data_IF_016558772737
#
_entry.id   IF_016558772737
#
_cell.length_a   1.000
_cell.length_b   1.000
_cell.length_c   1.000
_cell.angle_alpha   90.00
_cell.angle_beta   90.00
_cell.angle_gamma   90.00
#
_symmetry.space_group_name_H-M   'P 1'
#
loop_
_entity.id
_entity.type
_entity.pdbx_description
1 polymer ?
#
# COMPACT_ATOMS: atom_id res chain seq x y z
N UNK A 1 9.39 -20.07 3.90
CA UNK A 1 9.58 -18.92 4.01
C UNK A 1 9.77 -18.33 2.43
N UNK A 2 8.66 -17.62 1.83
CA UNK A 2 8.30 -16.96 0.72
C UNK A 2 8.74 -15.57 1.27
N UNK A 3 9.18 -14.91 0.48
CA UNK A 3 10.06 -13.87 0.49
C UNK A 3 9.49 -13.02 -1.24
N UNK A 4 9.34 -11.82 -1.45
CA UNK A 4 9.20 -11.38 -2.00
C UNK A 4 8.56 -9.25 -2.04
N UNK A 5 9.19 -8.96 -3.06
CA UNK A 5 8.61 -7.32 -3.42
C UNK A 5 7.65 -7.54 -4.07
N UNK A 6 6.48 -6.00 -3.57
CA UNK A 6 5.28 -5.80 -4.09
C UNK A 6 6.01 -3.82 -4.27
N UNK A 7 6.05 -4.67 -5.87
CA UNK A 7 6.58 -2.84 -6.39
C UNK A 7 5.27 -1.80 -6.30
N UNK A 8 5.01 -0.82 -5.52
CA UNK A 8 3.73 0.53 -5.75
C UNK A 8 4.40 1.25 -7.00
N UNK A 9 4.02 1.74 -8.27
CA UNK A 9 3.73 2.20 -8.72
C UNK A 9 2.67 3.13 -8.79
N UNK A 10 2.89 4.78 -8.94
CA UNK A 10 2.45 5.84 -9.25
C UNK A 10 2.46 6.64 -9.90
N UNK A 11 1.63 7.02 -11.02
CA UNK A 11 1.56 7.72 -12.28
C UNK A 11 1.86 9.23 -11.58
N UNK A 12 3.01 9.93 -12.89
CA UNK A 12 3.24 11.68 -12.17
C UNK A 12 1.83 12.20 -11.69
N UNK A 13 2.18 12.94 -10.45
CA UNK A 13 1.53 13.76 -10.14
C UNK A 13 0.63 12.95 -8.96
N UNK A 14 0.51 11.58 -8.95
CA UNK A 14 -0.36 10.28 -7.80
C UNK A 14 0.47 10.46 -6.63
N UNK A 15 0.41 10.89 -5.23
CA UNK A 15 0.56 10.67 -3.66
C UNK A 15 -0.46 9.87 -3.28
N UNK A 16 -0.06 8.22 -3.14
CA UNK A 16 -0.40 7.70 -2.55
C UNK A 16 -0.31 7.51 -0.68
N UNK A 17 -1.10 7.75 0.10
CA UNK A 17 -0.78 7.71 1.22
C UNK A 17 -0.21 6.81 2.60
N UNK A 18 0.69 7.15 2.93
CA UNK A 18 1.79 6.10 3.27
C UNK A 18 1.54 4.73 4.34
N UNK A 19 1.78 3.77 5.05
CA UNK A 19 1.11 3.23 6.08
C UNK A 19 2.46 3.41 6.58
N UNK A 20 2.03 4.65 7.58
CA UNK A 20 2.82 5.51 8.60
C UNK A 20 1.62 5.89 9.77
N UNK A 21 1.90 5.56 11.11
CA UNK A 21 1.60 5.15 11.83
C UNK A 21 1.40 7.28 12.22
N UNK A 22 2.38 7.93 11.52
CA UNK A 22 1.76 9.45 11.76
C UNK A 22 0.79 9.79 10.62
N UNK A 23 0.31 9.08 9.73
CA UNK A 23 -1.20 9.36 9.16
C UNK A 23 -2.03 9.09 9.92
N UNK A 24 -2.09 8.23 10.88
CA UNK A 24 -3.32 8.03 12.48
C UNK A 24 -4.19 8.80 12.31
N UNK A 25 -3.92 10.11 12.40
CA UNK A 25 -4.93 11.41 12.59
C UNK A 25 -6.15 11.64 11.89
N UNK A 26 -5.36 11.11 10.88
CA UNK A 26 -6.21 10.64 9.26
C UNK A 26 -7.08 9.44 9.42
N UNK A 27 -6.94 8.82 10.22
CA UNK A 27 -7.87 7.38 10.09
C UNK A 27 -8.36 6.29 9.45
N UNK A 28 -8.50 6.31 8.40
CA UNK A 28 -8.86 5.70 7.57
C UNK A 28 -8.39 5.30 5.88
N UNK A 29 -6.99 6.11 5.95
CA UNK A 29 -6.39 5.45 4.34
C UNK A 29 -5.25 5.45 3.87
N UNK A 30 -4.82 4.82 5.03
CA UNK A 30 -3.04 4.46 4.86
C UNK A 30 -3.00 3.21 3.80
N UNK A 31 -2.35 3.54 3.07
CA UNK A 31 -1.88 1.76 2.18
C UNK A 31 -1.94 0.90 2.72
N UNK A 32 -2.64 -0.18 2.69
CA UNK A 32 -2.37 -1.59 3.47
C UNK A 32 -3.04 -2.54 2.19
N UNK A 33 -1.89 -4.04 2.31
CA UNK A 33 -1.74 -4.99 1.40
C UNK A 33 -2.20 -6.04 2.39
N UNK A 34 -3.36 -6.91 2.15
CA UNK A 34 -4.02 -8.13 1.97
C UNK A 34 -3.35 -9.10 1.04
N UNK A 35 -3.09 -10.33 1.75
CA UNK A 35 -2.98 -11.36 0.51
C UNK A 35 -3.57 -12.28 0.69
N UNK A 36 -4.29 -13.27 -0.34
CA UNK A 36 -5.18 -14.48 0.33
C UNK A 36 -4.53 -15.47 -0.71
N UNK A 37 -4.49 -16.39 -0.17
CA UNK A 37 -4.31 -17.89 -1.55
C UNK A 37 -5.26 -18.52 -2.47
N UNK A 38 -5.05 -19.34 -3.08
CA UNK A 38 -5.78 -19.78 -3.85
C UNK A 38 -7.53 -20.06 -4.17
N UNK A 39 -7.53 -20.31 -2.24
CA UNK A 39 -8.67 -20.80 -1.95
C UNK A 39 -9.61 -19.37 -1.16
N UNK A 40 -9.09 -18.45 -1.44
CA UNK A 40 -9.44 -17.00 -0.76
C UNK A 40 -9.14 -16.63 0.60
N UNK A 41 -8.36 -17.26 1.23
CA UNK A 41 -7.85 -17.44 2.50
C UNK A 41 -7.59 -16.66 2.74
N UNK A 42 -7.05 -15.55 3.65
CA UNK A 42 -5.54 -14.54 4.64
C UNK A 42 -4.80 -15.31 4.79
N UNK A 43 -3.55 -15.03 3.96
CA UNK A 43 -2.29 -15.30 4.23
C UNK A 43 -1.86 -14.53 5.47
N UNK A 44 -1.16 -15.73 6.40
CA UNK A 44 0.05 -14.97 7.46
C UNK A 44 1.14 -14.61 6.74
N UNK A 45 0.74 -12.69 7.06
CA UNK A 45 2.25 -12.66 5.90
C UNK A 45 2.36 -10.91 6.65
N UNK A 46 4.19 -11.11 7.14
CA UNK A 46 4.64 -9.83 7.69
C UNK A 46 4.53 -9.04 6.03
N UNK A 47 3.98 -8.02 6.32
CA UNK A 47 4.42 -6.86 5.28
C UNK A 47 5.29 -5.46 6.12
N UNK A 48 6.31 -5.28 5.33
CA UNK A 48 7.09 -4.26 5.87
C UNK A 48 6.87 -3.10 4.95
N UNK A 49 6.49 -1.92 5.42
CA UNK A 49 5.66 -1.07 5.03
C UNK A 49 7.62 0.45 4.96
N UNK A 50 8.05 0.59 3.81
CA UNK A 50 9.05 1.84 4.41
C UNK A 50 8.11 3.03 4.28
N UNK A 51 8.82 4.11 4.93
CA UNK A 51 8.82 5.22 5.49
C UNK A 51 7.97 6.13 3.95
N UNK A 52 7.10 6.63 4.64
CA UNK A 52 6.61 7.76 3.89
C UNK A 52 7.55 8.85 3.47
N UNK A 53 7.20 10.00 2.36
CA UNK A 53 7.84 11.30 2.21
C UNK A 53 6.78 12.24 2.74
N UNK A 54 6.99 13.33 3.64
CA UNK A 54 6.48 14.15 4.30
C UNK A 54 6.27 14.81 2.76
N UNK A 55 4.56 15.64 2.76
CA UNK A 55 4.53 16.80 2.16
C UNK A 55 3.78 17.37 3.28
N UNK A 56 4.12 18.79 2.81
CA UNK A 56 3.44 19.97 3.45
C UNK A 56 1.97 19.92 2.28
N UNK A 57 1.04 20.37 3.21
CA UNK A 57 -0.35 20.25 2.62
C UNK A 57 -1.28 21.50 3.15
N UNK A 58 -0.42 22.38 3.67
CA UNK A 58 -0.63 23.53 3.93
C UNK A 58 -2.12 23.76 5.02
N UNK A 59 -2.72 22.75 4.82
CA UNK A 59 -4.06 22.63 5.97
C UNK A 59 -4.81 21.54 6.36
N UNK A 60 -3.63 20.44 6.51
CA UNK A 60 -3.90 18.99 6.85
C UNK A 60 -2.91 18.80 7.73
N UNK A 61 -1.92 19.46 8.01
CA UNK A 61 -0.50 19.62 9.05
C UNK A 61 0.18 18.06 7.87
N UNK A 62 0.97 17.67 8.69
CA UNK A 62 2.54 16.63 8.01
C UNK A 62 1.36 15.18 7.19
N UNK A 63 1.70 14.75 6.30
CA UNK A 63 0.80 13.71 5.59
C UNK A 63 2.13 13.11 4.86
N UNK A 64 2.52 11.71 5.16
CA UNK A 64 3.27 11.19 4.74
C UNK A 64 2.72 10.14 3.34
N UNK A 65 3.73 10.14 2.20
CA UNK A 65 2.97 9.88 0.91
C UNK A 65 4.13 8.78 0.25
N UNK A 66 3.84 7.72 -0.68
CA UNK A 66 4.46 7.33 -1.50
C UNK A 66 4.32 8.10 -2.69
N UNK A 67 5.32 7.94 -3.69
CA UNK A 67 5.77 8.54 -4.84
C UNK A 67 6.45 7.97 -5.70
N UNK A 68 6.29 8.12 -7.21
CA UNK A 68 6.98 7.43 -7.99
C UNK A 68 6.88 5.88 -7.54
N UNK A 69 7.69 5.49 -6.95
CA UNK A 69 7.68 4.44 -7.46
C UNK A 69 8.18 3.54 -5.29
N UNK A 70 7.10 2.65 -5.15
CA UNK A 70 7.82 2.12 -3.52
C UNK A 70 8.19 0.89 -3.46
N UNK A 71 8.56 0.34 -3.06
CA UNK A 71 8.71 -1.10 -2.62
C UNK A 71 8.24 -1.37 -1.21
N UNK A 72 7.12 -2.81 -1.35
CA UNK A 72 6.32 -3.24 -0.23
C UNK A 72 7.01 -4.52 0.12
N UNK A 73 8.11 -4.90 1.30
CA UNK A 73 8.66 -6.07 1.17
C UNK A 73 7.76 -6.83 1.93
N UNK A 74 7.33 -8.37 1.72
CA UNK A 74 6.33 -9.55 1.99
C UNK A 74 7.51 -10.40 2.83
N UNK A 75 7.11 -11.44 3.63
CA UNK A 75 7.51 -12.23 3.91
C UNK A 75 6.29 -12.89 4.59
N UNK A 76 6.07 -14.29 3.83
CA UNK A 76 5.28 -15.38 4.37
C UNK A 76 6.13 -16.72 4.95
N UNK A 77 5.18 -16.48 6.26
CA UNK A 77 6.13 -17.81 7.21
C UNK A 77 5.64 -19.04 7.10
N UNK A 78 4.29 -19.18 6.72
CA UNK A 78 3.50 -20.03 5.97
C UNK A 78 3.78 -21.17 5.33
N UNK A 79 4.31 -22.32 5.19
CA UNK A 79 4.85 -22.81 3.71
C UNK A 79 3.81 -23.87 3.18
N UNK A 80 2.38 -23.95 3.74
CA UNK A 80 0.88 -24.37 3.13
C UNK A 80 0.36 -23.71 2.30
N UNK A 81 0.60 -22.27 2.11
CA UNK A 81 -0.43 -21.70 1.03
C UNK A 81 -0.67 -21.73 -0.12
N UNK A 82 -1.67 -21.54 -0.57
CA UNK A 82 -1.49 -22.52 -2.43
C UNK A 82 -1.98 -20.89 -3.10
N UNK A 83 -0.78 -21.84 -4.46
CA UNK A 83 -0.59 -20.55 -5.37
C UNK A 83 -1.91 -20.81 -6.23
N UNK A 84 -2.55 -19.45 -6.79
CA UNK A 84 -1.93 -18.27 -6.71
C UNK A 84 -1.96 -17.30 -5.95
N UNK A 85 -1.36 -16.63 -5.47
CA UNK A 85 -1.82 -15.51 -4.13
C UNK A 85 -2.27 -14.41 -5.45
N UNK A 86 -3.32 -13.90 -4.75
CA UNK A 86 -4.01 -12.31 -4.69
C UNK A 86 -3.42 -11.80 -3.87
N UNK A 87 -3.20 -10.34 -4.25
CA UNK A 87 -2.60 -9.55 -3.27
C UNK A 87 -3.89 -8.24 -3.80
N UNK A 88 -4.14 -7.35 -2.79
CA UNK A 88 -4.93 -6.65 -2.88
C UNK A 88 -4.83 -5.54 -2.05
N UNK A 89 -4.29 -4.38 -2.54
CA UNK A 89 -3.67 -2.90 -1.96
C UNK A 89 -4.65 -2.06 -2.09
N UNK A 90 -5.44 -1.77 -0.69
CA UNK A 90 -6.18 -0.47 -0.06
C UNK A 90 -5.46 0.24 0.07
N UNK A 91 -6.05 1.91 0.28
CA UNK A 91 -5.98 2.95 0.99
C UNK A 91 -6.84 4.17 -0.13
N UNK A 92 -5.81 5.31 -0.26
CA UNK A 92 -6.24 6.53 -0.62
C UNK A 92 -5.21 6.95 -1.17
N UNK A 93 -5.16 8.18 -2.17
CA UNK A 93 -4.34 9.30 -2.82
C UNK A 93 -4.77 10.49 -2.89
N UNK A 94 -3.57 11.06 -3.19
CA UNK A 94 -4.10 12.76 -3.95
C UNK A 94 -3.27 13.20 -5.17
N UNK A 95 -3.75 13.68 -6.00
CA UNK A 95 -3.47 14.36 -7.31
C UNK A 95 -2.89 15.65 -6.86
N UNK A 96 -1.80 15.89 -6.72
CA UNK A 96 -1.07 17.26 -6.46
C UNK A 96 -0.89 17.90 -7.67
N UNK A 97 -1.11 17.55 -8.75
CA UNK A 97 -1.22 18.31 -10.23
C UNK A 97 -2.63 19.38 -10.41
N UNK A 98 -3.05 18.15 -10.18
CA UNK A 98 -5.05 18.59 -10.45
C UNK A 98 -5.50 19.42 -8.89
N UNK A 99 -4.63 19.22 -7.61
CA UNK A 99 -5.11 19.48 -6.69
C UNK A 99 -6.40 18.62 -5.83
N UNK A 100 -6.36 17.90 -6.24
CA UNK A 100 -7.81 16.93 -6.12
C UNK A 100 -7.46 15.28 -5.06
N UNK A 101 -8.44 15.43 -4.41
CA UNK A 101 -8.49 13.47 -3.59
C UNK A 101 -8.63 12.88 -4.66
N UNK A 102 -8.38 11.79 -4.63
CA UNK A 102 -8.67 10.77 -5.67
C UNK A 102 -9.36 9.49 -4.91
N UNK A 103 -9.54 9.77 -3.28
CA UNK A 103 -10.92 9.10 -2.73
C UNK A 103 -10.14 8.12 -2.50
N UNK A 104 -10.89 6.53 -2.02
CA UNK A 104 -10.50 5.32 -2.15
C UNK A 104 -9.97 4.71 -3.00
N UNK A 105 -8.72 3.93 -3.14
CA UNK A 105 -8.24 3.30 -4.07
C UNK A 105 -7.81 2.05 -3.73
N UNK A 106 -8.40 0.65 -4.65
CA UNK A 106 -8.11 -0.43 -4.60
C UNK A 106 -7.62 -1.41 -5.38
N UNK A 107 -6.01 -1.90 -5.57
CA UNK A 107 -5.03 -2.30 -6.89
C UNK A 107 -5.78 -3.99 -5.98
N UNK A 108 -5.61 -4.68 -7.58
CA UNK A 108 -5.21 -6.44 -7.56
C UNK A 108 -4.21 -6.71 -8.04
N UNK A 109 -3.57 -7.44 -7.90
CA UNK A 109 -2.76 -8.61 -8.82
C UNK A 109 -2.96 -9.74 -8.51
N UNK A 110 -2.20 -10.35 -9.07
CA UNK A 110 -2.01 -11.95 -9.47
C UNK A 110 -0.34 -12.02 -9.13
N UNK A 111 0.15 -13.34 -7.74
CA UNK A 111 1.46 -14.05 -8.07
C UNK A 111 1.19 -15.00 -8.03
N UNK A 112 1.68 -15.39 -9.47
CA UNK A 112 1.64 -17.17 -10.22
C UNK A 112 3.02 -17.84 -9.21
#
# INVERSE_FOLDING_TARGET
>A
MTNFTVQLIAERGIHLYAYDPKNDAWKHVAARLTIRDADGQIVDSRVSYPDGLKVETGFLGDLYVYRDSTDLRVAITDKTVKRPLSLTLEGAGYNHLQNACLGRIKLNAVRK
#
